data_IF_857736552375
#
_entry.id   IF_857736552375
#
_cell.length_a   1.000
_cell.length_b   1.000
_cell.length_c   1.000
_cell.angle_alpha   90.00
_cell.angle_beta   90.00
_cell.angle_gamma   90.00
#
_symmetry.space_group_name_H-M   'P 1'
#
loop_
_entity.id
_entity.type
_entity.pdbx_description
1 polymer ?
#
# COMPACT_ATOMS: atom_id res chain seq x y z
N UNK A 1 -1.32 38.38 -44.36
CA UNK A 1 -0.30 37.25 -43.22
C UNK A 1 -0.68 37.78 -41.63
N UNK A 2 -2.11 36.95 -41.54
CA UNK A 2 -3.05 37.01 -40.53
C UNK A 2 -3.29 35.35 -40.04
N UNK A 3 -3.08 34.58 -40.71
CA UNK A 3 -3.50 33.04 -40.37
C UNK A 3 -2.59 32.21 -40.06
N UNK A 4 -0.96 32.72 -40.20
CA UNK A 4 -0.12 31.69 -39.78
C UNK A 4 0.31 31.91 -38.35
N UNK A 5 0.01 33.13 -37.64
CA UNK A 5 -0.24 33.26 -35.91
C UNK A 5 -1.01 32.17 -35.32
N UNK A 6 -2.48 32.28 -35.61
CA UNK A 6 -2.92 31.21 -35.01
C UNK A 6 -2.49 30.09 -35.46
N UNK A 7 -2.06 28.88 -36.18
CA UNK A 7 -1.44 27.93 -36.60
C UNK A 7 -0.48 27.77 -34.72
N UNK A 8 0.44 28.95 -34.87
CA UNK A 8 1.26 28.89 -33.82
C UNK A 8 1.03 28.67 -32.55
N UNK A 9 0.06 29.49 -31.80
CA UNK A 9 -0.96 29.43 -31.05
C UNK A 9 -1.59 28.28 -30.86
N UNK A 10 -1.54 27.53 -31.55
CA UNK A 10 -2.74 25.95 -31.39
C UNK A 10 -1.72 24.96 -30.85
N UNK A 11 -0.45 24.68 -31.72
CA UNK A 11 0.58 23.81 -31.65
C UNK A 11 1.32 23.52 -30.19
N UNK A 12 1.24 25.22 -29.47
CA UNK A 12 2.19 25.01 -27.98
C UNK A 12 1.19 24.47 -27.46
N UNK A 13 -0.30 24.47 -27.34
CA UNK A 13 -1.11 23.85 -26.09
C UNK A 13 -1.34 22.49 -26.53
N UNK A 14 -0.88 22.06 -27.43
CA UNK A 14 -0.73 20.35 -27.31
C UNK A 14 0.20 19.83 -27.02
N UNK A 15 1.55 20.33 -26.75
CA UNK A 15 2.73 19.98 -26.50
C UNK A 15 3.06 19.95 -24.48
N UNK A 16 1.83 20.28 -24.26
CA UNK A 16 2.06 20.21 -22.72
C UNK A 16 1.03 18.96 -22.24
N UNK A 17 1.81 17.22 -22.59
CA UNK A 17 1.19 16.28 -22.31
C UNK A 17 1.72 16.52 -20.51
N UNK A 18 0.43 16.54 -19.78
CA UNK A 18 0.24 16.11 -18.39
C UNK A 18 0.61 14.73 -18.26
N UNK A 19 1.37 14.12 -18.60
CA UNK A 19 1.91 12.91 -17.96
C UNK A 19 1.29 13.08 -16.44
N UNK A 20 -0.15 12.28 -16.82
CA UNK A 20 -0.78 11.63 -15.09
C UNK A 20 0.04 10.73 -14.98
N UNK A 21 0.88 10.54 -14.52
CA UNK A 21 1.69 9.20 -13.86
C UNK A 21 1.11 9.13 -12.80
N UNK A 22 0.18 7.89 -12.51
CA UNK A 22 -0.37 7.70 -11.68
C UNK A 22 0.54 7.44 -10.62
N UNK A 23 0.25 7.76 -9.47
CA UNK A 23 1.58 7.40 -8.47
C UNK A 23 1.44 5.92 -7.85
N UNK A 24 2.21 5.20 -8.45
CA UNK A 24 2.88 3.63 -8.06
C UNK A 24 1.90 3.72 -6.42
N UNK A 25 1.46 2.69 -6.22
CA UNK A 25 0.15 1.58 -5.09
C UNK A 25 0.57 0.36 -5.44
N UNK A 26 0.92 0.08 -3.80
CA UNK A 26 0.35 -1.38 -4.12
C UNK A 26 -0.78 -1.75 -3.62
N UNK A 27 -1.45 -3.02 -3.71
CA UNK A 27 -2.47 -3.63 -4.06
C UNK A 27 -2.51 -5.28 -2.47
N UNK A 28 -3.27 -5.07 -1.86
CA UNK A 28 -3.57 -6.30 -1.29
C UNK A 28 -5.08 -6.95 -1.30
N UNK A 29 -4.95 -8.33 -1.59
CA UNK A 29 -6.97 -8.39 -1.23
C UNK A 29 -6.79 -9.24 -0.07
N UNK A 30 -7.66 -8.65 1.09
CA UNK A 30 -7.95 -9.02 2.36
C UNK A 30 -8.85 -10.62 1.95
N UNK A 31 -9.11 -11.15 3.55
CA UNK A 31 -9.55 -12.35 3.61
C UNK A 31 -11.08 -11.89 3.22
N UNK A 32 -11.86 -11.10 3.39
CA UNK A 32 -12.78 -10.51 3.48
C UNK A 32 -13.30 -10.39 1.47
N UNK A 33 -12.22 -10.42 0.26
CA UNK A 33 -12.21 -10.35 -0.72
C UNK A 33 -12.26 -8.87 -0.99
N UNK A 34 -11.99 -8.13 -0.19
CA UNK A 34 -11.65 -6.32 -0.33
C UNK A 34 -10.33 -6.20 -0.99
N UNK A 35 -10.48 -5.17 -2.19
CA UNK A 35 -9.17 -4.66 -2.23
C UNK A 35 -8.42 -3.57 -1.39
N UNK A 36 -7.29 -3.55 -0.92
CA UNK A 36 -6.64 -2.74 0.11
C UNK A 36 -5.39 -1.94 -1.04
N UNK A 37 -5.34 -0.88 -0.79
CA UNK A 37 -4.23 -0.12 -1.78
C UNK A 37 -3.38 0.44 -0.38
N UNK A 38 -1.85 0.45 -0.59
CA UNK A 38 -1.47 0.46 0.36
C UNK A 38 -0.37 1.60 -0.58
N UNK A 39 0.44 2.78 0.29
CA UNK A 39 1.48 3.52 -0.02
C UNK A 39 2.93 3.23 0.40
N UNK A 40 3.92 3.34 -0.43
CA UNK A 40 4.99 3.48 0.60
C UNK A 40 5.34 5.35 0.39
N UNK A 41 5.63 5.45 1.88
CA UNK A 41 5.60 7.04 2.03
C UNK A 41 7.46 7.55 2.07
N UNK A 42 7.72 8.15 0.91
CA UNK A 42 9.45 8.24 0.82
C UNK A 42 9.75 8.68 1.67
N UNK A 43 9.38 10.05 1.83
CA UNK A 43 9.61 10.66 2.98
C UNK A 43 10.21 9.83 4.87
N UNK A 44 9.49 9.44 4.88
CA UNK A 44 9.48 8.62 6.17
C UNK A 44 10.07 7.15 5.82
N UNK A 45 10.78 6.84 4.49
CA UNK A 45 11.02 5.63 4.29
C UNK A 45 10.56 4.39 5.18
N UNK A 46 9.08 4.53 4.61
CA UNK A 46 8.34 3.83 5.66
C UNK A 46 7.09 3.09 4.41
N UNK A 47 6.87 2.04 4.45
CA UNK A 47 5.70 1.25 4.06
C UNK A 47 4.07 1.48 4.48
N UNK A 48 3.24 1.84 4.86
CA UNK A 48 2.23 1.59 4.85
C UNK A 48 1.71 0.05 5.13
N UNK A 49 1.21 -0.01 6.58
CA UNK A 49 1.37 -1.69 6.76
C UNK A 49 -0.74 -1.58 6.85
N UNK A 50 -1.15 -3.29 6.24
CA UNK A 50 -2.24 -3.29 6.38
C UNK A 50 -2.42 -4.68 7.78
N UNK A 51 -3.07 -4.72 8.45
CA UNK A 51 -3.53 -5.71 9.14
C UNK A 51 -4.58 -6.37 8.88
N UNK A 52 -4.57 -7.72 8.00
CA UNK A 52 -6.11 -8.38 7.65
C UNK A 52 -6.58 -9.39 8.76
N UNK A 53 -7.63 -8.89 9.21
CA UNK A 53 -8.32 -10.02 10.34
C UNK A 53 -9.40 -10.86 10.09
N UNK A 54 -9.01 -12.13 10.19
CA UNK A 54 -10.02 -13.20 10.22
C UNK A 54 -11.42 -12.82 11.00
N UNK A 55 -12.73 -13.82 10.56
CA UNK A 55 -14.29 -13.77 11.46
C UNK A 55 -14.05 -13.63 13.08
N UNK A 56 -12.77 -14.53 13.22
CA UNK A 56 -12.62 -14.91 14.53
C UNK A 56 -11.80 -13.26 15.51
N UNK A 57 -11.58 -12.51 14.82
CA UNK A 57 -11.15 -11.50 15.34
C UNK A 57 -9.80 -11.61 15.49
N UNK A 58 -9.04 -12.76 15.44
CA UNK A 58 -7.52 -12.89 14.87
C UNK A 58 -6.87 -12.21 13.67
N UNK A 59 -5.87 -11.72 13.59
CA UNK A 59 -4.99 -11.11 12.34
C UNK A 59 -4.77 -12.68 12.24
N UNK A 60 -4.55 -12.48 10.42
CA UNK A 60 -4.33 -13.77 9.70
C UNK A 60 -2.94 -13.51 8.85
N UNK A 61 -2.60 -12.07 8.92
CA UNK A 61 -1.84 -11.37 7.33
C UNK A 61 -1.47 -10.19 8.30
N UNK A 62 -0.44 -9.95 7.48
CA UNK A 62 0.08 -8.32 7.46
C UNK A 62 0.87 -8.05 6.16
N UNK A 63 0.33 -7.17 5.33
CA UNK A 63 0.43 -6.72 3.92
C UNK A 63 1.25 -5.22 4.23
N UNK A 64 2.40 -5.08 3.37
CA UNK A 64 3.15 -3.98 3.77
C UNK A 64 3.68 -2.85 1.92
N UNK A 65 3.81 -2.02 1.95
CA UNK A 65 4.27 -1.48 1.30
C UNK A 65 5.71 -1.16 0.75
N UNK A 66 6.20 -2.08 -0.04
CA UNK A 66 8.02 -1.86 0.09
C UNK A 66 8.18 -0.66 -1.06
N UNK A 67 9.58 0.23 -0.74
CA UNK A 67 10.53 1.04 -1.36
C UNK A 67 10.04 0.86 -3.40
N UNK A 68 10.00 -0.24 -3.34
CA UNK A 68 9.94 -0.42 -4.96
C UNK A 68 8.70 -1.00 -5.23
N UNK A 69 7.06 -0.53 -4.57
CA UNK A 69 6.20 -0.25 -4.72
C UNK A 69 5.50 -1.77 -5.03
N UNK A 70 6.37 -2.87 -3.89
CA UNK A 70 5.97 -4.28 -4.01
C UNK A 70 5.02 -4.29 -2.66
N UNK A 71 4.01 -5.45 -2.89
CA UNK A 71 3.58 -5.97 -1.62
C UNK A 71 3.90 -6.86 -0.78
N UNK A 72 4.42 -6.87 0.02
CA UNK A 72 4.93 -7.48 0.95
C UNK A 72 4.37 -8.24 1.57
N UNK A 73 3.59 -9.69 1.95
CA UNK A 73 2.91 -10.29 2.81
C UNK A 73 3.32 -11.05 3.68
N UNK A 74 3.28 -11.09 4.76
CA UNK A 74 3.76 -11.54 6.48
C UNK A 74 2.45 -12.74 6.99
N UNK A 75 2.47 -13.83 7.06
CA UNK A 75 1.63 -14.73 7.64
C UNK A 75 1.90 -14.83 9.18
N UNK A 76 0.91 -15.03 9.76
CA UNK A 76 0.74 -15.25 11.14
C UNK A 76 1.79 -16.67 11.23
N UNK A 77 1.02 -17.67 10.35
CA UNK A 77 1.85 -18.68 10.68
C UNK A 77 3.23 -18.52 10.55
N UNK A 78 3.98 -17.90 10.17
CA UNK A 78 5.65 -17.71 10.19
C UNK A 78 5.99 -17.32 11.77
N UNK A 79 5.16 -16.68 12.56
CA UNK A 79 5.07 -16.23 14.04
C UNK A 79 4.83 -17.18 15.40
N UNK A 80 5.65 -17.38 16.24
CA UNK A 80 5.10 -18.34 17.48
C UNK A 80 4.72 -17.38 18.36
N UNK A 81 3.71 -16.59 18.33
CA UNK A 81 3.11 -15.83 19.15
C UNK A 81 2.48 -16.66 20.15
N UNK A 82 2.16 -16.48 21.46
CA UNK A 82 1.42 -16.93 22.47
C UNK A 82 1.04 -16.17 23.70
N UNK A 83 -0.31 -16.02 24.43
CA UNK A 83 -0.30 -15.18 25.42
C UNK A 83 0.83 -14.52 26.26
N UNK A 84 1.60 -15.89 26.62
CA UNK A 84 3.07 -15.17 27.36
C UNK A 84 3.81 -14.10 26.66
N UNK A 85 4.27 -14.67 25.43
CA UNK A 85 4.81 -13.43 25.29
C UNK A 85 4.37 -12.48 24.24
N UNK A 86 2.80 -12.66 23.86
CA UNK A 86 2.37 -11.36 22.79
C UNK A 86 2.75 -9.76 23.39
N UNK A 87 3.00 -9.53 24.64
CA UNK A 87 2.97 -8.18 25.12
C UNK A 87 4.95 -8.02 24.88
N UNK A 88 5.66 -8.79 24.16
CA UNK A 88 7.06 -9.09 23.64
C UNK A 88 7.39 -8.51 21.91
N UNK A 89 6.03 -8.19 21.65
CA UNK A 89 6.05 -7.66 19.84
C UNK A 89 5.40 -5.91 20.18
N UNK A 90 6.07 -5.10 19.65
CA UNK A 90 5.56 -3.67 19.31
C UNK A 90 4.80 -3.80 18.46
N UNK A 91 3.35 -3.42 18.28
CA UNK A 91 2.62 -2.94 17.23
C UNK A 91 0.99 -4.32 17.62
N UNK A 92 0.47 -3.82 16.39
CA UNK A 92 -0.61 -5.20 16.28
C UNK A 92 0.04 -5.98 15.96
N UNK A 93 0.77 -6.10 14.63
CA UNK A 93 1.40 -7.70 14.29
C UNK A 93 2.65 -7.78 14.38
N UNK A 94 2.90 -8.89 15.00
CA UNK A 94 2.20 -10.66 15.46
C UNK A 94 1.54 -10.96 16.48
N UNK A 95 1.66 -9.74 17.18
CA UNK A 95 0.64 -9.86 18.66
C UNK A 95 -0.62 -10.38 18.26
N UNK A 96 -1.43 -9.74 17.18
CA UNK A 96 -2.58 -10.36 16.94
C UNK A 96 -3.54 -11.44 16.00
N UNK A 97 -2.14 -12.30 16.50
CA UNK A 97 -2.30 -13.43 15.24
C UNK A 97 -2.75 -14.77 16.50
N UNK A 98 -2.99 -14.17 18.15
CA UNK A 98 -3.78 -15.07 18.80
C UNK A 98 -4.64 -13.96 19.30
N UNK A 99 -5.71 -15.07 20.25
CA UNK A 99 -6.82 -14.37 20.74
C UNK A 99 -6.32 -15.04 22.26
N UNK A 100 -6.08 -14.02 23.15
CA UNK A 100 -6.30 -13.98 24.73
C UNK A 100 -6.87 -12.72 25.12
#
# INVERSE_FOLDING_TARGET
MKCAIAFLLLAGMLAIGVNAGNEPVCSYRNTQGETIFLKYLPLLKQGQDYVDFGVDGKCVKRAVCSEKFKTEVEDCGKYRVTCGNKKTFNGVFPGCCVKC
#
